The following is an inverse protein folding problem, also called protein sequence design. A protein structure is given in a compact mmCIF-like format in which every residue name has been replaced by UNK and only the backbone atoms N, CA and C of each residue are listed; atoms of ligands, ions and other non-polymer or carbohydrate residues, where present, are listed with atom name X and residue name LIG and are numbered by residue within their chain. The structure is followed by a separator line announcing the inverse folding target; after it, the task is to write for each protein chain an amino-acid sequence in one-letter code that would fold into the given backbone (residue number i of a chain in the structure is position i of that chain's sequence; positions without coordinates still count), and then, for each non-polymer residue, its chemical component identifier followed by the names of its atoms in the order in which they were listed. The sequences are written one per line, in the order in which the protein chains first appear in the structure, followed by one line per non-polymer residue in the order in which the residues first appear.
data_IF_186261302926
#
_entry.id   IF_186261302926
#
_cell.length_a   1.000
_cell.length_b   1.000
_cell.length_c   1.000
_cell.angle_alpha   90.00
_cell.angle_beta   90.00
_cell.angle_gamma   90.00
#
_symmetry.space_group_name_H-M   'P 1'
#
loop_
_entity.id
_entity.type
_entity.pdbx_description
1 polymer ?
#
# COMPACT_ATOMS: atom_id res chain seq x y z
N UNK A 1 26.66 -65.68 43.62
CA UNK A 1 27.21 -65.07 42.35
C UNK A 1 26.20 -65.14 41.50
N UNK A 2 26.21 -64.17 40.46
CA UNK A 2 26.92 -63.13 40.01
C UNK A 2 25.69 -62.33 38.98
N UNK A 3 25.17 -61.35 39.08
CA UNK A 3 24.50 -60.37 38.07
C UNK A 3 25.71 -60.23 36.94
N UNK A 4 24.88 -60.59 35.79
CA UNK A 4 25.63 -60.01 34.36
C UNK A 4 24.97 -58.39 33.70
N UNK A 5 25.18 -58.08 33.94
CA UNK A 5 24.91 -56.49 33.11
C UNK A 5 24.45 -56.87 31.76
N UNK A 6 23.14 -56.59 31.29
CA UNK A 6 22.49 -56.17 29.90
C UNK A 6 23.26 -54.51 29.86
N UNK A 7 24.32 -54.53 29.17
CA UNK A 7 24.93 -53.54 28.96
C UNK A 7 25.01 -53.51 27.12
N UNK A 8 24.28 -53.43 26.15
CA UNK A 8 24.86 -53.49 24.72
C UNK A 8 24.01 -51.80 24.55
N UNK A 9 24.80 -50.60 24.67
CA UNK A 9 24.22 -49.13 24.36
C UNK A 9 23.88 -49.35 22.97
N UNK A 10 23.53 -48.02 22.39
CA UNK A 10 22.44 -47.73 20.95
C UNK A 10 23.28 -48.07 20.03
N UNK A 11 23.09 -48.66 19.52
CA UNK A 11 23.90 -49.47 17.97
C UNK A 11 24.15 -47.70 17.37
N UNK A 12 24.94 -46.74 17.26
CA UNK A 12 25.27 -45.64 16.52
C UNK A 12 25.47 -46.27 15.16
N UNK A 13 24.64 -46.30 14.37
CA UNK A 13 24.66 -46.32 12.91
C UNK A 13 25.74 -46.10 12.25
N UNK A 14 27.10 -46.58 12.22
CA UNK A 14 27.55 -45.99 11.46
C UNK A 14 27.90 -44.86 10.06
N UNK A 15 27.38 -44.24 10.21
CA UNK A 15 27.26 -43.24 8.09
C UNK A 15 28.84 -42.97 7.73
N UNK A 16 28.59 -43.98 6.63
CA UNK A 16 30.17 -44.18 6.39
C UNK A 16 30.29 -42.42 6.14
N UNK A 17 31.58 -41.69 6.18
CA UNK A 17 32.13 -40.80 6.35
C UNK A 17 31.94 -39.97 4.73
N UNK A 18 32.25 -40.97 3.80
CA UNK A 18 31.82 -41.18 2.04
C UNK A 18 30.37 -40.30 1.81
N UNK A 19 29.53 -40.91 2.34
CA UNK A 19 28.02 -40.38 2.22
C UNK A 19 27.63 -38.90 2.65
N UNK A 20 28.17 -38.83 3.97
CA UNK A 20 27.88 -37.47 4.79
C UNK A 20 29.40 -36.49 3.73
N UNK A 21 30.28 -36.38 3.22
CA UNK A 21 30.89 -36.02 2.51
C UNK A 21 30.02 -35.62 0.66
N UNK A 22 29.55 -37.23 0.33
CA UNK A 22 28.50 -36.79 -1.00
C UNK A 22 27.41 -35.68 -0.92
N UNK A 23 27.08 -36.10 0.48
CA UNK A 23 25.59 -34.92 0.21
C UNK A 23 26.08 -33.68 1.16
N UNK A 24 27.51 -33.27 1.89
CA UNK A 24 27.95 -32.00 1.85
C UNK A 24 28.20 -31.04 0.70
N UNK A 25 28.86 -32.38 -0.18
CA UNK A 25 29.39 -31.73 -2.12
C UNK A 25 27.81 -31.51 -2.71
N UNK A 26 26.52 -32.24 -2.81
CA UNK A 26 25.57 -31.92 -3.30
C UNK A 26 24.84 -30.97 -2.66
N UNK A 27 24.73 -30.56 -1.76
CA UNK A 27 24.22 -29.62 -1.51
C UNK A 27 25.06 -28.20 -2.06
N UNK A 28 26.27 -28.45 -1.65
CA UNK A 28 27.48 -27.08 -2.09
C UNK A 28 27.04 -27.15 -3.74
N UNK A 29 26.84 -27.85 -4.00
CA UNK A 29 26.55 -27.91 -5.99
C UNK A 29 25.25 -27.41 -6.50
N UNK A 30 24.23 -28.21 -5.32
CA UNK A 30 22.82 -27.36 -5.31
C UNK A 30 23.11 -25.56 -5.25
N UNK A 31 23.29 -25.47 -4.20
CA UNK A 31 23.56 -23.87 -4.01
C UNK A 31 24.25 -23.23 -4.90
N UNK A 32 25.37 -23.68 -5.61
CA UNK A 32 26.29 -23.22 -6.54
C UNK A 32 25.42 -23.05 -7.77
N UNK A 33 24.69 -23.92 -8.05
CA UNK A 33 23.83 -24.44 -9.53
C UNK A 33 22.74 -22.96 -9.34
N UNK A 34 22.17 -23.14 -8.07
CA UNK A 34 20.91 -21.84 -7.89
C UNK A 34 21.44 -20.75 -7.98
N UNK A 35 22.99 -20.03 -7.61
CA UNK A 35 23.31 -18.77 -7.32
C UNK A 35 23.96 -18.82 -8.77
N UNK A 36 24.19 -20.00 -10.17
CA UNK A 36 24.44 -20.06 -11.53
C UNK A 36 23.75 -19.51 -12.17
N UNK A 37 22.36 -20.07 -11.99
CA UNK A 37 21.17 -19.71 -12.77
C UNK A 37 20.64 -18.60 -12.30
N UNK A 38 20.34 -17.85 -11.14
CA UNK A 38 20.13 -16.43 -10.81
C UNK A 38 20.63 -15.01 -11.96
N UNK A 39 22.49 -15.65 -11.55
CA UNK A 39 23.03 -14.90 -11.94
C UNK A 39 23.25 -14.38 -13.32
N UNK A 40 23.20 -16.03 -14.08
CA UNK A 40 22.49 -16.36 -15.51
C UNK A 40 21.25 -15.53 -15.99
N UNK A 41 20.24 -15.35 -14.97
CA UNK A 41 19.06 -14.93 -15.90
C UNK A 41 19.01 -13.75 -15.61
N UNK A 42 19.89 -12.79 -14.61
CA UNK A 42 19.96 -11.39 -14.27
C UNK A 42 20.87 -10.98 -15.57
N UNK A 43 22.09 -11.84 -15.51
CA UNK A 43 22.78 -11.27 -16.96
C UNK A 43 21.99 -11.19 -18.14
N UNK A 44 21.56 -12.56 -18.94
CA UNK A 44 20.38 -12.51 -19.85
C UNK A 44 19.37 -11.64 -20.10
N UNK A 45 18.92 -11.62 -18.68
CA UNK A 45 17.76 -10.18 -18.84
C UNK A 45 17.53 -9.03 -18.31
N UNK A 46 19.33 -8.50 -17.63
CA UNK A 46 19.78 -7.19 -17.66
C UNK A 46 20.59 -6.37 -18.83
N UNK A 47 20.59 -7.56 -19.86
CA UNK A 47 21.57 -6.70 -20.85
C UNK A 47 20.65 -5.96 -21.83
N UNK A 48 19.50 -5.85 -21.67
CA UNK A 48 18.30 -4.50 -22.16
C UNK A 48 17.81 -3.54 -21.11
N UNK A 49 18.20 -3.78 -19.70
CA UNK A 49 17.87 -3.08 -18.47
C UNK A 49 19.08 -2.88 -17.72
N UNK A 50 19.84 -1.62 -18.92
CA UNK A 50 20.41 -0.49 -18.59
C UNK A 50 19.31 0.38 -17.46
N UNK A 51 19.68 1.11 -16.45
CA UNK A 51 18.85 1.73 -16.32
C UNK A 51 17.83 2.64 -16.92
N UNK A 52 16.76 2.01 -17.28
CA UNK A 52 15.41 2.93 -18.22
C UNK A 52 15.76 4.24 -17.04
N UNK A 53 16.13 5.35 -18.34
CA UNK A 53 15.35 6.80 -17.48
C UNK A 53 14.39 6.87 -16.67
N UNK A 54 14.92 6.55 -15.38
CA UNK A 54 13.05 6.76 -14.83
C UNK A 54 13.33 8.35 -15.34
N UNK A 55 12.10 8.96 -15.93
CA UNK A 55 11.61 9.55 -16.09
C UNK A 55 10.82 9.79 -15.03
N UNK A 56 11.30 10.46 -13.90
CA UNK A 56 10.78 10.82 -12.70
C UNK A 56 9.47 11.42 -13.39
N UNK A 57 8.43 11.29 -12.84
CA UNK A 57 7.60 12.36 -12.89
C UNK A 57 8.10 13.54 -12.48
N UNK A 58 7.55 14.20 -13.17
CA UNK A 58 8.42 15.82 -12.55
C UNK A 58 7.99 15.90 -11.21
N UNK A 59 8.79 16.15 -10.21
CA UNK A 59 9.24 15.92 -9.33
C UNK A 59 7.56 16.56 -8.76
N UNK A 60 6.46 16.46 -8.07
CA UNK A 60 5.51 16.73 -7.67
C UNK A 60 6.00 17.64 -6.55
N UNK A 61 5.94 18.78 -7.07
CA UNK A 61 6.55 19.94 -6.27
C UNK A 61 5.44 20.15 -4.93
N UNK A 62 5.64 19.68 -3.92
CA UNK A 62 5.26 19.50 -2.78
C UNK A 62 3.82 19.13 -2.48
N UNK A 63 3.96 18.49 -1.69
CA UNK A 63 3.11 17.96 -0.58
C UNK A 63 4.11 17.57 0.15
N UNK A 64 5.39 18.32 1.04
CA UNK A 64 6.04 17.75 2.46
C UNK A 64 4.49 17.15 3.42
N UNK A 65 4.62 16.50 4.06
CA UNK A 65 3.93 15.88 5.12
C UNK A 65 4.47 16.63 5.77
N UNK A 66 3.78 17.60 6.63
CA UNK A 66 4.28 18.93 7.55
C UNK A 66 4.05 17.58 8.94
N UNK A 67 5.04 17.47 8.99
CA UNK A 67 6.18 16.94 10.52
C UNK A 67 5.45 17.89 11.55
N UNK A 68 4.76 18.79 10.99
CA UNK A 68 4.49 19.79 12.34
C UNK A 68 3.06 20.04 11.71
N UNK A 69 2.35 19.66 12.59
CA UNK A 69 0.77 19.66 12.02
C UNK A 69 -0.30 20.85 12.08
N UNK A 70 0.31 21.93 13.16
CA UNK A 70 -0.11 23.30 13.15
C UNK A 70 -0.40 24.07 12.28
N UNK A 71 0.79 24.68 11.41
CA UNK A 71 1.17 25.72 10.59
C UNK A 71 0.64 25.37 9.50
N UNK A 72 0.47 24.21 8.95
CA UNK A 72 -0.56 24.01 7.33
C UNK A 72 -1.79 23.96 7.61
N UNK A 73 -2.12 23.54 8.66
CA UNK A 73 -4.06 22.87 9.33
C UNK A 73 -4.83 24.08 9.82
N UNK A 74 -4.24 24.88 10.07
CA UNK A 74 -4.76 26.60 10.08
C UNK A 74 -5.49 27.37 8.83
N UNK A 75 -4.21 26.94 7.50
CA UNK A 75 -5.00 27.58 6.69
C UNK A 75 -6.11 26.90 5.84
N UNK A 76 -5.73 25.66 5.97
CA UNK A 76 -6.99 24.21 5.23
C UNK A 76 -8.21 24.88 5.90
N UNK A 77 -8.51 24.70 7.46
CA UNK A 77 -9.42 24.91 8.17
C UNK A 77 -10.24 26.54 7.88
N UNK A 78 -9.26 27.29 7.58
CA UNK A 78 -9.74 28.66 7.21
C UNK A 78 -10.69 28.61 6.18
N UNK A 79 -9.77 28.07 4.75
CA UNK A 79 -10.46 28.32 3.74
C UNK A 79 -11.46 27.24 3.69
N UNK A 80 -11.51 26.18 4.60
CA UNK A 80 -12.80 25.38 4.98
C UNK A 80 -14.36 25.83 4.89
N UNK A 81 -13.84 27.21 6.42
CA UNK A 81 -14.71 28.00 6.97
C UNK A 81 -15.21 28.78 5.82
N UNK A 82 -14.36 29.26 5.19
CA UNK A 82 -14.85 30.69 4.06
C UNK A 82 -15.82 29.69 3.24
N UNK A 83 -15.45 28.45 2.93
CA UNK A 83 -16.26 27.64 1.93
C UNK A 83 -18.02 27.61 2.76
N UNK A 84 -17.98 27.11 3.91
CA UNK A 84 -19.07 26.54 4.13
C UNK A 84 -20.09 28.14 4.68
N UNK A 85 -19.70 29.25 4.92
CA UNK A 85 -20.10 30.47 5.82
C UNK A 85 -20.96 31.02 4.01
N UNK A 86 -20.36 30.43 3.18
CA UNK A 86 -20.44 31.49 1.68
C UNK A 86 -21.46 31.40 1.00
N UNK A 87 -22.17 32.51 0.34
CA UNK A 87 -22.79 32.01 -0.82
C UNK A 87 -22.16 31.78 -2.09
N UNK A 88 -22.93 30.86 -3.31
CA UNK A 88 -22.25 30.86 -4.54
C UNK A 88 -22.52 29.52 -5.19
N UNK A 89 -22.13 29.49 -6.34
CA UNK A 89 -22.45 28.56 -7.13
C UNK A 89 -21.38 26.98 -7.56
N UNK A 90 -21.96 26.03 -6.98
CA UNK A 90 -21.15 24.95 -7.23
C UNK A 90 -20.85 24.41 -8.92
N UNK A 91 -22.31 24.42 -9.36
CA UNK A 91 -22.41 24.45 -10.75
C UNK A 91 -23.77 25.13 -11.53
N UNK A 92 -23.39 26.49 -11.85
CA UNK A 92 -24.17 27.45 -12.60
C UNK A 92 -24.86 26.59 -13.45
N UNK A 93 -24.24 26.12 -14.61
CA UNK A 93 -25.34 25.55 -15.72
C UNK A 93 -25.95 24.08 -15.34
N UNK A 94 -25.96 23.35 -14.69
CA UNK A 94 -26.67 22.84 -13.69
C UNK A 94 -27.45 23.62 -12.39
N UNK A 95 -27.57 24.42 -12.02
CA UNK A 95 -28.76 25.41 -11.50
C UNK A 95 -27.94 24.96 -10.28
N UNK A 96 -26.66 24.41 -9.81
CA UNK A 96 -26.93 23.96 -7.90
C UNK A 96 -25.85 25.03 -7.37
N UNK A 97 -26.43 25.78 -6.63
CA UNK A 97 -25.93 26.67 -5.59
C UNK A 97 -25.21 26.09 -4.35
N UNK A 98 -24.17 26.93 -3.77
CA UNK A 98 -23.81 26.88 -2.40
C UNK A 98 -24.30 27.67 -1.58
N UNK A 99 -24.97 27.39 -0.54
CA UNK A 99 -25.27 28.41 0.46
C UNK A 99 -24.74 28.15 1.96
N UNK A 100 -24.61 28.92 2.50
CA UNK A 100 -24.00 28.58 4.14
C UNK A 100 -24.60 27.68 5.02
N UNK A 101 -23.69 26.52 5.50
CA UNK A 101 -23.90 25.50 5.97
C UNK A 101 -25.43 25.53 6.81
N UNK A 102 -25.32 26.84 7.67
CA UNK A 102 -26.22 27.09 8.34
C UNK A 102 -27.58 26.89 8.20
N UNK A 103 -27.64 27.83 6.84
CA UNK A 103 -28.69 27.96 6.11
C UNK A 103 -28.93 26.76 5.53
N UNK A 104 -28.29 25.80 5.16
CA UNK A 104 -28.99 24.56 4.60
C UNK A 104 -29.38 23.48 5.75
N UNK A 105 -29.00 22.90 6.67
CA UNK A 105 -29.31 22.77 8.16
C UNK A 105 -30.74 22.97 8.44
N UNK A 106 -31.07 24.41 8.21
CA UNK A 106 -32.29 25.50 8.47
C UNK A 106 -33.24 25.01 7.51
N UNK A 107 -33.07 24.48 5.98
CA UNK A 107 -33.81 24.56 4.91
C UNK A 107 -34.31 23.07 5.29
N UNK A 108 -33.29 21.93 6.01
CA UNK A 108 -33.03 20.50 6.02
C UNK A 108 -33.98 20.23 6.83
N UNK A 109 -34.19 20.96 8.12
CA UNK A 109 -34.72 20.53 9.11
C UNK A 109 -35.89 21.29 9.01
N UNK A 110 -36.55 22.37 8.13
CA UNK A 110 -37.72 22.63 7.99
C UNK A 110 -38.65 21.49 6.92
N UNK A 111 -37.71 20.83 6.23
CA UNK A 111 -38.30 20.34 4.61
C UNK A 111 -38.42 18.97 4.54
N UNK A 112 -37.56 18.40 5.77
CA UNK A 112 -37.24 17.12 6.08
C UNK A 112 -36.54 16.56 4.92
N UNK A 113 -36.07 15.39 4.71
CA UNK A 113 -35.02 14.95 3.72
C UNK A 113 -35.47 14.62 2.62
N UNK A 114 -35.11 15.26 1.67
CA UNK A 114 -35.89 14.99 0.70
C UNK A 114 -35.69 13.50 -0.04
N UNK A 115 -36.85 12.87 -0.57
CA UNK A 115 -37.03 11.53 -1.26
C UNK A 115 -36.34 11.46 -2.39
N UNK A 116 -34.81 10.24 -2.31
CA UNK A 116 -34.48 10.23 -4.00
C UNK A 116 -35.27 9.95 -5.21
N UNK A 117 -36.24 9.56 -5.21
CA UNK A 117 -37.06 9.75 -6.13
C UNK A 117 -37.63 10.59 -6.57
N UNK A 118 -38.13 11.64 -5.92
CA UNK A 118 -38.80 13.33 -6.07
C UNK A 118 -37.59 13.92 -7.16
N UNK A 119 -36.38 13.36 -7.96
CA UNK A 119 -35.43 13.97 -8.78
C UNK A 119 -36.04 14.43 -10.21
N UNK A 120 -37.20 15.20 -10.35
CA UNK A 120 -37.49 16.09 -11.53
C UNK A 120 -38.95 17.15 -11.27
N UNK A 121 -39.36 18.20 -10.95
CA UNK A 121 -40.30 18.99 -11.47
C UNK A 121 -39.81 20.28 -11.28
N UNK A 122 -38.36 20.22 -12.02
CA UNK A 122 -37.72 21.78 -12.31
C UNK A 122 -37.72 21.88 -13.61
N UNK A 123 -38.69 21.68 -14.75
CA UNK A 123 -38.12 22.07 -16.31
C UNK A 123 -38.74 23.56 -16.42
N UNK A 124 -37.68 24.25 -16.56
CA UNK A 124 -37.90 26.06 -17.44
C UNK A 124 -39.20 26.48 -18.28
N UNK A 125 -39.77 26.70 -17.44
CA UNK A 125 -40.94 27.48 -18.54
C UNK A 125 -40.10 28.89 -19.69
#
# INVERSE_FOLDING_TARGET
MSRTPETEAPEARDISPRVVLWSAAGLVASIAVAVGIVAGLVHLLGHGRGPAPVTAPPPVAGAPLDEVPYLGGAQVRARAEADLTRYGWADRDAGRAIIPIDRAMDLLARKGWPDPDDKDTGAPE
#
